data_IF_250621507045
#
_entry.id   IF_250621507045
#
_cell.length_a   1.000
_cell.length_b   1.000
_cell.length_c   1.000
_cell.angle_alpha   90.00
_cell.angle_beta   90.00
_cell.angle_gamma   90.00
#
_symmetry.space_group_name_H-M   'P 1'
#
loop_
_entity.id
_entity.type
_entity.pdbx_description
1 polymer ?
#
# COMPACT_ATOMS: atom_id res chain seq x y z
N UNK A 1 -11.18 19.25 17.88
CA UNK A 1 -11.59 18.62 16.70
C UNK A 1 -10.69 17.21 16.73
N UNK A 2 -11.57 16.38 16.38
CA UNK A 2 -11.31 14.84 15.81
C UNK A 2 -10.33 14.80 14.79
N UNK A 3 -9.15 14.56 15.43
CA UNK A 3 -8.59 13.54 13.84
C UNK A 3 -9.14 12.67 12.94
N UNK A 4 -9.69 12.81 11.84
CA UNK A 4 -10.17 11.83 11.50
C UNK A 4 -9.88 10.94 10.88
N UNK A 5 -10.80 9.49 11.26
CA UNK A 5 -10.31 8.21 11.25
C UNK A 5 -9.38 7.48 10.30
N UNK A 6 -9.43 8.24 8.96
CA UNK A 6 -8.13 7.61 8.14
C UNK A 6 -7.01 8.29 8.59
N UNK A 7 -6.74 9.26 9.98
CA UNK A 7 -5.29 9.25 10.08
C UNK A 7 -4.43 7.87 10.74
N UNK A 8 -5.25 7.54 11.16
CA UNK A 8 -5.07 6.36 12.29
C UNK A 8 -5.11 5.33 11.00
N UNK A 9 -5.82 4.57 10.24
CA UNK A 9 -5.26 3.52 9.56
C UNK A 9 -4.20 3.91 8.60
N UNK A 10 -3.82 4.99 8.03
CA UNK A 10 -2.63 5.66 7.21
C UNK A 10 -1.52 5.43 7.99
N UNK A 11 -1.48 5.19 9.22
CA UNK A 11 -0.49 5.41 10.01
C UNK A 11 -0.15 3.87 10.94
N UNK A 12 -1.21 3.17 10.72
CA UNK A 12 -1.09 1.47 10.55
C UNK A 12 -0.52 0.53 9.67
N UNK A 13 -0.39 1.10 8.18
CA UNK A 13 -0.28 0.93 7.12
C UNK A 13 1.63 1.01 7.33
N UNK A 14 2.30 0.11 6.45
CA UNK A 14 3.99 0.67 6.16
C UNK A 14 3.84 2.01 5.39
N UNK A 15 4.82 2.46 5.02
CA UNK A 15 4.77 3.78 3.76
C UNK A 15 4.63 3.08 2.73
N UNK A 16 5.73 1.94 2.82
CA UNK A 16 5.71 0.44 1.38
C UNK A 16 4.03 0.10 0.98
N UNK A 17 3.58 -0.20 1.84
CA UNK A 17 2.34 -0.79 1.93
C UNK A 17 1.27 0.30 1.29
N UNK A 18 1.34 1.67 1.62
CA UNK A 18 0.63 2.75 1.43
C UNK A 18 0.95 2.87 -0.34
N UNK A 19 1.95 3.20 -0.22
CA UNK A 19 2.61 3.43 -1.50
C UNK A 19 2.23 2.92 -2.19
N UNK A 20 2.37 0.54 -2.29
CA UNK A 20 1.84 -0.07 -3.23
C UNK A 20 0.24 0.28 -3.30
N UNK A 21 -1.02 0.50 -2.27
CA UNK A 21 -1.45 0.62 -2.49
C UNK A 21 -2.66 1.98 -4.06
N UNK A 22 -1.62 2.85 -3.84
CA UNK A 22 -1.64 4.40 -4.71
C UNK A 22 -1.64 3.81 -5.95
N UNK A 23 -0.33 2.73 -6.35
CA UNK A 23 0.06 2.13 -7.67
C UNK A 23 -1.31 1.29 -7.73
N UNK A 24 -1.81 1.09 -7.07
CA UNK A 24 -2.64 -0.40 -7.41
C UNK A 24 -3.44 0.55 -8.27
N UNK A 25 -4.02 1.55 -8.20
CA UNK A 25 -5.53 2.03 -9.11
C UNK A 25 -5.02 2.78 -10.14
N UNK A 26 -3.78 2.46 -10.40
CA UNK A 26 -3.46 3.29 -11.91
C UNK A 26 -2.97 4.61 -11.50
N UNK A 27 -2.98 5.21 -10.18
CA UNK A 27 -2.75 6.56 -10.19
C UNK A 27 -4.41 7.44 -10.40
N UNK A 28 -5.27 6.57 -10.54
CA UNK A 28 -6.46 7.44 -10.58
C UNK A 28 -7.58 7.14 -8.92
N UNK A 29 -8.00 8.53 -8.99
CA UNK A 29 -9.31 8.76 -7.83
C UNK A 29 -10.69 7.77 -8.35
N UNK A 30 -10.93 6.68 -7.10
CA UNK A 30 -11.76 5.96 -7.10
C UNK A 30 -13.21 6.51 -6.80
N UNK A 31 -13.62 8.12 -6.84
CA UNK A 31 -14.67 8.51 -7.04
C UNK A 31 -14.63 9.68 -8.22
N UNK A 32 -13.35 10.35 -8.54
CA UNK A 32 -13.66 11.18 -9.86
C UNK A 32 -13.34 10.51 -11.25
N UNK A 33 -12.46 9.72 -11.09
CA UNK A 33 -11.71 9.07 -11.95
C UNK A 33 -10.40 9.62 -12.77
N UNK A 34 -9.93 11.03 -12.32
CA UNK A 34 -9.11 11.44 -12.33
C UNK A 34 -7.78 10.85 -12.20
N UNK A 35 -6.52 11.19 -13.11
CA UNK A 35 -5.34 10.47 -12.80
C UNK A 35 -4.67 11.39 -12.14
N UNK A 36 -3.68 11.33 -10.67
CA UNK A 36 -3.31 11.84 -10.03
C UNK A 36 -1.90 11.80 -9.71
N UNK A 37 -0.88 12.29 -9.38
CA UNK A 37 0.26 12.11 -8.63
C UNK A 37 0.35 11.33 -7.92
N UNK A 38 1.36 9.94 -7.43
CA UNK A 38 1.27 8.84 -6.77
C UNK A 38 1.27 9.76 -4.86
N UNK A 39 2.17 10.77 -5.05
CA UNK A 39 2.45 11.49 -3.69
C UNK A 39 1.11 12.14 -3.10
N UNK A 40 0.09 12.45 -3.90
CA UNK A 40 -1.31 13.15 -3.80
C UNK A 40 -2.59 12.48 -3.47
N UNK A 41 -2.18 11.34 -3.91
CA UNK A 41 -3.40 10.41 -3.73
C UNK A 41 -3.79 9.99 -2.17
N UNK A 42 -4.98 10.20 -1.51
CA UNK A 42 -4.86 9.91 -0.58
C UNK A 42 -5.75 8.38 -0.26
N UNK A 43 -5.68 7.76 1.09
CA UNK A 43 -6.16 6.60 1.90
C UNK A 43 -7.66 6.80 2.36
N UNK A 44 -8.65 6.90 1.79
CA UNK A 44 -9.93 7.02 2.89
C UNK A 44 -9.85 5.27 3.37
N UNK A 45 -10.77 6.23 4.77
CA UNK A 45 -11.21 4.97 5.32
C UNK A 45 -12.38 5.13 6.24
N UNK A 46 -13.72 3.74 5.37
CA UNK A 46 -14.86 3.75 5.26
C UNK A 46 -15.41 3.50 7.10
N UNK A 47 -15.61 4.14 7.64
CA UNK A 47 -15.57 4.30 9.03
C UNK A 47 -16.60 2.87 9.44
N UNK A 48 -16.15 1.98 10.31
CA UNK A 48 -17.19 1.21 11.18
C UNK A 48 -16.69 -0.28 10.30
N UNK A 49 -15.68 -0.64 9.54
CA UNK A 49 -15.08 -1.66 8.40
C UNK A 49 -13.91 -1.82 8.95
N UNK A 50 -13.17 -1.75 10.24
CA UNK A 50 -11.82 -2.21 10.65
C UNK A 50 -11.83 -3.86 10.53
N UNK A 51 -12.83 -4.30 11.11
CA UNK A 51 -12.74 -5.92 11.86
C UNK A 51 -12.81 -7.15 10.74
N UNK A 52 -13.20 -6.63 9.25
CA UNK A 52 -13.17 -7.46 8.01
C UNK A 52 -12.48 -7.83 7.31
N UNK A 53 -12.87 -7.20 5.99
CA UNK A 53 -11.77 -7.63 4.51
C UNK A 53 -11.33 -5.97 4.31
N UNK A 54 -9.62 -5.45 4.68
CA UNK A 54 -9.56 -4.19 4.69
C UNK A 54 -9.90 -3.70 3.39
N UNK A 55 -9.74 -4.46 1.94
CA UNK A 55 -10.13 -4.21 0.87
C UNK A 55 -11.56 -3.17 0.59
N UNK A 56 -12.20 -4.23 1.24
CA UNK A 56 -13.59 -3.37 1.46
C UNK A 56 -13.95 -2.05 1.82
N UNK A 57 -12.85 -1.74 3.03
CA UNK A 57 -12.79 -0.54 4.01
C UNK A 57 -12.01 0.53 3.60
N UNK A 58 -11.40 0.30 2.15
CA UNK A 58 -10.52 1.86 1.80
C UNK A 58 -11.43 2.18 0.10
N UNK A 59 -11.13 3.88 0.06
CA UNK A 59 -10.78 3.79 -0.93
C UNK A 59 -9.77 5.02 -1.20
N UNK A 60 -9.11 4.88 -2.76
CA UNK A 60 -7.95 5.38 -2.87
C UNK A 60 -8.79 7.01 -3.68
N UNK A 61 -8.76 7.98 -2.79
CA UNK A 61 -9.12 9.49 -3.13
C UNK A 61 -8.11 10.75 -4.12
N UNK A 62 -8.42 11.50 -4.82
CA UNK A 62 -7.65 12.53 -4.58
C UNK A 62 -7.94 13.57 -3.41
N UNK A 63 -7.14 14.57 -2.92
CA UNK A 63 -7.50 15.37 -1.86
C UNK A 63 -8.81 16.17 -2.16
N UNK A 64 -9.53 16.82 -3.37
CA UNK A 64 -10.58 17.16 -3.22
C UNK A 64 -11.53 16.36 -2.60
N UNK A 65 -11.62 15.11 -3.31
CA UNK A 65 -12.75 13.88 -2.97
C UNK A 65 -12.21 13.36 -2.04
N UNK A 66 -11.44 13.65 -1.45
CA UNK A 66 -11.20 12.78 0.04
C UNK A 66 -11.86 13.84 0.94
N UNK A 67 -11.49 15.51 0.73
CA UNK A 67 -11.98 16.25 1.92
C UNK A 67 -13.45 16.48 1.51
N UNK A 68 -14.35 16.27 0.46
CA UNK A 68 -15.53 16.11 0.01
C UNK A 68 -16.43 15.21 0.93
N UNK A 69 -15.89 13.71 1.21
CA UNK A 69 -16.19 12.56 1.91
C UNK A 69 -16.31 13.08 3.04
N UNK A 70 -15.56 13.93 3.74
CA UNK A 70 -15.71 14.20 5.04
C UNK A 70 -16.21 15.69 5.53
N UNK A 71 -16.73 16.23 4.92
CA UNK A 71 -16.77 17.70 4.88
C UNK A 71 -18.52 17.51 4.43
N UNK A 72 -19.15 16.82 3.37
CA UNK A 72 -20.28 16.37 3.35
C UNK A 72 -21.05 14.98 4.09
N UNK A 73 -20.04 14.29 4.66
CA UNK A 73 -20.50 13.49 5.62
C UNK A 73 -21.24 12.04 5.01
N UNK A 74 -20.76 11.99 3.63
CA UNK A 74 -21.09 10.73 3.00
C UNK A 74 -21.61 9.85 3.08
N UNK A 75 -22.97 9.47 3.13
CA UNK A 75 -22.99 8.33 4.02
C UNK A 75 -22.22 6.98 3.60
N UNK A 76 -21.95 5.81 4.38
CA UNK A 76 -21.81 4.56 4.36
C UNK A 76 -21.98 3.81 2.64
N UNK A 77 -23.21 3.95 2.98
CA UNK A 77 -24.05 3.25 1.75
C UNK A 77 -23.10 3.69 0.57
N UNK A 78 -22.85 4.93 0.57
CA UNK A 78 -22.78 5.35 -0.94
C UNK A 78 -21.06 5.07 -1.01
N UNK A 79 -20.08 5.05 0.18
CA UNK A 79 -18.99 4.78 0.27
C UNK A 79 -18.73 3.40 -0.37
N UNK A 80 -19.81 2.95 0.00
CA UNK A 80 -19.56 1.30 -0.55
C UNK A 80 -20.33 0.83 -1.42
N UNK A 81 -21.39 1.31 -2.42
CA UNK A 81 -20.82 1.73 -3.56
C UNK A 81 -19.97 1.78 -4.65
N UNK A 82 -19.21 2.91 -4.32
CA UNK A 82 -17.84 3.04 -4.97
C UNK A 82 -16.65 1.88 -4.99
N UNK A 83 -16.76 1.39 -3.74
CA UNK A 83 -16.11 0.13 -3.60
C UNK A 83 -16.51 -1.11 -4.81
N UNK A 84 -17.86 -1.50 -4.21
CA UNK A 84 -18.72 -2.79 -5.01
C UNK A 84 -18.38 -1.80 -6.72
N UNK A 85 -18.32 -0.89 -6.97
CA UNK A 85 -18.12 -0.36 -8.82
C UNK A 85 -16.71 -0.13 -9.21
N UNK A 86 -15.78 -0.55 -8.17
CA UNK A 86 -13.96 -0.97 -8.09
C UNK A 86 -13.96 -1.79 -9.38
N UNK A 87 -13.39 -1.98 -10.39
CA UNK A 87 -12.48 -2.56 -11.34
C UNK A 87 -11.84 -3.73 -10.52
N UNK A 88 -12.32 -4.69 -10.98
CA UNK A 88 -12.20 -6.32 -10.87
C UNK A 88 -10.48 -6.02 -10.87
N UNK A 89 -9.89 -5.43 -11.46
CA UNK A 89 -8.46 -5.44 -12.08
C UNK A 89 -7.69 -5.22 -10.44
N UNK A 90 -8.30 -3.42 -10.60
CA UNK A 90 -8.32 -2.72 -9.65
C UNK A 90 -8.11 -3.44 -7.87
N UNK A 91 -9.36 -4.19 -7.58
CA UNK A 91 -9.28 -4.64 -6.52
C UNK A 91 -8.47 -5.90 -6.78
N UNK A 92 -8.29 -6.71 -7.61
CA UNK A 92 -7.02 -7.79 -7.21
C UNK A 92 -5.92 -7.56 -6.88
N UNK A 93 -5.56 -5.87 -7.50
CA UNK A 93 -4.15 -5.26 -6.93
C UNK A 93 -4.24 -5.47 -5.69
N UNK A 94 -5.21 -4.21 -5.06
CA UNK A 94 -5.44 -4.23 -3.78
C UNK A 94 -5.13 -5.07 -3.06
N UNK A 95 -5.85 -6.23 -3.27
CA UNK A 95 -6.04 -7.72 -2.59
C UNK A 95 -4.40 -8.17 -2.38
N UNK A 96 -3.91 -7.75 -3.28
CA UNK A 96 -2.35 -8.54 -3.60
C UNK A 96 -1.49 -7.95 -2.41
N UNK A 97 -1.41 -6.35 -2.56
CA UNK A 97 -0.77 -6.02 -1.21
C UNK A 97 -1.21 -6.34 -0.06
N UNK A 98 -2.67 -6.54 0.48
CA UNK A 98 -2.43 -6.62 1.90
C UNK A 98 -2.75 -8.52 2.01
N UNK A 99 -2.21 -9.33 1.21
CA UNK A 99 -1.54 -10.52 1.46
C UNK A 99 -0.23 -10.63 1.03
N UNK A 100 0.75 -9.79 0.51
CA UNK A 100 1.78 -9.40 0.51
C UNK A 100 2.03 -9.42 2.04
N UNK A 101 3.17 -10.68 2.27
CA UNK A 101 4.09 -10.59 3.67
C UNK A 101 5.45 -9.78 3.94
N UNK A 102 5.90 -9.21 4.74
CA UNK A 102 6.95 -8.59 4.67
C UNK A 102 7.81 -9.90 4.73
N UNK A 103 8.98 -9.05 3.56
CA UNK A 103 10.01 -10.43 3.50
C UNK A 103 10.35 -10.11 4.62
N UNK A 104 10.92 -11.53 4.67
CA UNK A 104 11.81 -11.87 5.33
C UNK A 104 13.02 -12.60 5.04
N UNK A 105 14.54 -12.36 5.22
CA UNK A 105 15.47 -12.44 4.66
C UNK A 105 15.52 -13.79 5.12
N UNK A 106 16.26 -14.77 4.59
CA UNK A 106 16.97 -16.32 5.14
C UNK A 106 17.91 -15.47 6.42
N UNK A 107 17.74 -16.66 7.13
CA UNK A 107 19.07 -16.64 8.40
C UNK A 107 20.28 -16.42 7.14
N UNK A 108 21.34 -15.23 7.48
CA UNK A 108 22.19 -15.57 7.41
C UNK A 108 23.00 -16.47 7.58
N UNK A 109 23.88 -17.20 6.47
CA UNK A 109 24.77 -17.84 6.74
C UNK A 109 25.94 -17.50 7.80
N UNK A 110 26.55 -18.28 8.43
CA UNK A 110 28.16 -18.04 8.95
C UNK A 110 28.49 -17.50 8.51
N UNK A 111 29.18 -16.19 8.50
CA UNK A 111 30.42 -15.35 7.86
C UNK A 111 31.15 -16.68 7.70
N UNK A 112 32.25 -16.78 8.43
CA UNK A 112 32.79 -17.83 8.05
C UNK A 112 32.71 -19.08 7.06
N UNK A 113 31.46 -19.20 6.91
CA UNK A 113 30.61 -20.08 5.75
C UNK A 113 30.89 -19.44 4.64
N UNK A 114 30.66 -18.48 4.47
CA UNK A 114 30.16 -17.56 3.51
C UNK A 114 31.26 -17.13 3.02
N UNK A 115 32.25 -16.53 3.43
CA UNK A 115 33.60 -16.57 2.92
C UNK A 115 34.59 -17.61 2.26
N UNK A 116 34.75 -18.88 3.08
CA UNK A 116 35.17 -20.02 2.90
C UNK A 116 34.42 -20.71 1.53
N UNK A 117 33.16 -20.27 1.66
CA UNK A 117 32.18 -20.08 -0.22
C UNK A 117 32.49 -19.37 -1.12
N UNK A 118 32.60 -17.79 -0.70
CA UNK A 118 33.24 -17.49 -2.07
C UNK A 118 35.10 -17.72 -2.23
N UNK A 119 35.86 -18.11 -1.30
CA UNK A 119 36.85 -18.20 -1.76
C UNK A 119 37.08 -19.42 -2.52
N UNK A 120 36.44 -20.76 -2.17
CA UNK A 120 36.58 -21.78 -2.85
C UNK A 120 35.57 -21.97 -4.26
N UNK A 121 34.57 -20.90 -4.56
CA UNK A 121 34.19 -20.22 -5.77
C UNK A 121 34.75 -19.91 -5.99
N UNK A 122 36.16 -19.42 -6.32
CA UNK A 122 36.54 -18.24 -7.29
C UNK A 122 35.89 -16.87 -7.19
N UNK A 123 35.21 -16.54 -6.22
CA UNK A 123 33.96 -15.55 -6.23
C UNK A 123 35.31 -14.15 -5.55
N UNK A 124 36.78 -14.51 -5.30
CA UNK A 124 37.48 -13.30 -5.41
C UNK A 124 37.81 -12.36 -5.65
N UNK A 125 37.28 -11.90 -7.12
CA UNK A 125 37.46 -11.38 -7.95
C UNK A 125 36.14 -9.99 -8.07
N UNK A 126 35.22 -10.70 -7.06
CA UNK A 126 34.03 -9.66 -6.81
C UNK A 126 34.58 -8.78 -5.76
N UNK A 127 35.76 -8.62 -4.55
CA UNK A 127 36.20 -8.18 -3.72
C UNK A 127 37.27 -6.94 -4.07
N UNK A 128 38.06 -7.67 -5.58
CA UNK A 128 39.16 -6.65 -5.59
C UNK A 128 38.61 -5.19 -6.93
N UNK A 129 37.67 -5.23 -6.82
CA UNK A 129 36.91 -4.09 -7.62
C UNK A 129 36.56 -2.97 -6.73
N UNK A 130 37.20 -2.71 -5.46
CA UNK A 130 36.84 -1.32 -4.87
C UNK A 130 38.20 -0.69 -5.42
N UNK A 131 38.31 -0.18 -6.01
CA UNK A 131 38.96 1.09 -6.76
C UNK A 131 37.93 2.45 -7.21
#
# INVERSE_FOLDING_TARGET
MKAPACSGFERSLSAQKAGMLKMATDQRCECCGDRIAPGLLQIHCIPGMIDGNPVSSILILCPVCHTSMHTLSVPRRDQRLLVRSRRAETERRIRRVFREKPYHPPPSPDPEELFASALSAGGMDLFLNGA
#
